data_IF_623653260468
#
_entry.id   IF_623653260468
#
_cell.length_a   1.000
_cell.length_b   1.000
_cell.length_c   1.000
_cell.angle_alpha   90.00
_cell.angle_beta   90.00
_cell.angle_gamma   90.00
#
_symmetry.space_group_name_H-M   'P 1'
#
loop_
_entity.id
_entity.type
_entity.pdbx_description
1 polymer ?
#
# COMPACT_ATOMS: atom_id res chain seq x y z
N UNK A 1 15.89 -2.87 -12.47
CA UNK A 1 14.01 -3.14 -11.96
C UNK A 1 14.13 -3.62 -10.96
N UNK A 2 13.62 -3.72 -10.24
CA UNK A 2 12.80 -4.22 -8.93
C UNK A 2 11.27 -5.28 -8.41
N UNK A 3 11.29 -6.22 -9.10
CA UNK A 3 10.22 -7.03 -9.63
C UNK A 3 9.25 -6.76 -8.30
N UNK A 4 7.99 -6.98 -8.41
CA UNK A 4 7.13 -6.47 -7.51
C UNK A 4 6.45 -8.06 -7.05
N UNK A 5 6.74 -8.55 -5.76
CA UNK A 5 6.69 -10.07 -5.58
C UNK A 5 7.03 -9.90 -4.16
N UNK A 6 5.57 -10.85 -3.40
CA UNK A 6 5.96 -10.53 -1.98
C UNK A 6 6.87 -11.37 -1.79
N UNK A 7 7.85 -11.78 -0.50
CA UNK A 7 8.77 -12.57 -0.25
C UNK A 7 8.52 -12.28 1.69
N UNK A 8 9.16 -13.27 1.95
CA UNK A 8 9.16 -13.82 3.34
C UNK A 8 9.54 -12.69 4.05
N UNK A 9 10.76 -11.68 3.69
CA UNK A 9 11.09 -10.58 4.60
C UNK A 9 10.01 -9.79 4.92
N UNK A 10 8.99 -9.50 4.32
CA UNK A 10 7.52 -8.50 4.27
C UNK A 10 7.37 -8.88 5.67
N UNK A 11 7.13 -10.06 6.12
CA UNK A 11 6.47 -10.62 7.20
C UNK A 11 7.00 -9.82 8.72
N UNK A 12 5.98 -9.23 9.43
CA UNK A 12 6.28 -8.64 10.68
C UNK A 12 5.31 -9.14 11.43
N UNK A 13 4.62 -10.40 11.79
CA UNK A 13 4.37 -11.30 12.72
C UNK A 13 3.19 -11.47 13.36
N UNK A 14 2.58 -10.32 12.62
CA UNK A 14 0.87 -10.53 12.75
C UNK A 14 -0.01 -10.76 12.06
N UNK A 15 -0.19 -12.10 12.44
CA UNK A 15 -0.79 -12.30 10.75
C UNK A 15 -1.77 -11.97 10.23
N UNK A 16 -3.21 -11.13 10.33
CA UNK A 16 -3.80 -10.09 9.72
C UNK A 16 -3.06 -9.14 8.69
N UNK A 17 -1.92 -8.80 9.62
CA UNK A 17 -1.17 -7.54 8.94
C UNK A 17 -0.66 -8.03 7.65
N UNK A 18 -0.01 -9.12 8.23
CA UNK A 18 0.89 -9.97 7.68
C UNK A 18 -0.19 -10.35 5.39
N UNK A 19 -1.30 -10.61 5.80
CA UNK A 19 -2.47 -10.86 4.59
C UNK A 19 -2.72 -10.30 3.88
N UNK A 20 -2.78 -9.00 5.06
CA UNK A 20 -3.24 -7.81 4.30
C UNK A 20 -2.51 -7.43 3.13
N UNK A 21 -1.22 -7.08 3.73
CA UNK A 21 0.15 -6.93 3.07
C UNK A 21 0.52 -7.92 2.00
N UNK A 22 0.42 -9.35 2.29
CA UNK A 22 0.49 -9.98 0.73
C UNK A 22 -0.55 -10.03 -0.22
N UNK A 23 -1.99 -9.75 0.31
CA UNK A 23 -2.85 -9.64 -1.03
C UNK A 23 -2.62 -8.42 -1.34
N UNK A 24 -2.26 -7.13 -1.45
CA UNK A 24 -1.57 -5.71 -1.74
C UNK A 24 -0.83 -5.80 -2.82
N UNK A 25 0.22 -6.78 -2.00
CA UNK A 25 1.60 -7.04 -2.84
C UNK A 25 1.11 -7.67 -4.15
N UNK A 26 0.27 -8.73 -4.05
CA UNK A 26 -0.01 -9.45 -4.75
C UNK A 26 -1.07 -8.60 -6.45
N UNK A 27 -1.61 -7.89 -5.37
CA UNK A 27 -2.98 -6.94 -6.31
C UNK A 27 -1.58 -5.86 -7.45
N UNK A 28 -0.66 -5.17 -6.45
CA UNK A 28 0.65 -4.66 -7.20
C UNK A 28 0.59 -5.31 -8.28
N UNK A 29 1.57 -6.72 -8.58
CA UNK A 29 1.84 -7.39 -9.63
C UNK A 29 1.26 -7.62 -10.40
N UNK A 30 -0.23 -8.00 -9.86
CA UNK A 30 -1.20 -7.98 -10.96
C UNK A 30 -1.73 -7.34 -12.25
N UNK A 31 -1.18 -5.11 -11.25
CA UNK A 31 -1.77 -4.43 -12.00
C UNK A 31 -0.48 -3.79 -13.27
N UNK A 32 0.63 -4.56 -12.78
CA UNK A 32 1.94 -3.79 -13.11
C UNK A 32 2.20 -5.15 -14.66
N UNK A 33 1.71 -6.01 -14.52
CA UNK A 33 1.13 -7.09 -16.15
C UNK A 33 0.52 -7.02 -16.80
N UNK A 34 -0.74 -5.71 -16.59
CA UNK A 34 -1.84 -5.55 -17.08
C UNK A 34 -1.41 -4.80 -18.27
N UNK A 35 -1.69 -5.02 -19.81
CA UNK A 35 -1.49 -3.86 -20.46
C UNK A 35 -2.21 -2.67 -20.85
N UNK A 36 -1.89 -1.77 -22.08
CA UNK A 36 -2.00 -0.31 -21.46
C UNK A 36 -3.47 -0.30 -21.87
N UNK A 37 -4.52 -1.06 -22.58
CA UNK A 37 -5.38 -0.71 -22.79
C UNK A 37 -6.73 -1.16 -21.45
N UNK A 38 -6.12 -2.42 -20.55
CA UNK A 38 -7.21 -2.78 -19.36
C UNK A 38 -6.53 -2.24 -18.03
N UNK A 39 -5.72 -1.44 -17.99
CA UNK A 39 -4.41 -0.76 -17.06
C UNK A 39 -5.13 0.15 -16.41
N UNK A 40 -6.43 1.98 -17.08
CA UNK A 40 -7.03 2.35 -16.27
C UNK A 40 -7.79 1.56 -14.97
N UNK A 41 -8.60 0.60 -15.91
CA UNK A 41 -9.41 0.02 -14.73
C UNK A 41 -9.21 -0.54 -13.37
N UNK A 42 -7.82 -1.30 -14.10
CA UNK A 42 -7.13 -2.62 -13.08
C UNK A 42 -6.73 -0.99 -11.98
N UNK A 43 -6.08 -0.21 -12.31
CA UNK A 43 -5.08 0.81 -11.36
C UNK A 43 -6.19 1.53 -10.51
N UNK A 44 -7.48 1.44 -11.52
CA UNK A 44 -8.10 2.11 -10.31
C UNK A 44 -8.76 1.71 -9.37
N UNK A 45 -9.11 -0.17 -9.75
CA UNK A 45 -9.26 -1.17 -8.61
C UNK A 45 -8.44 -1.31 -7.42
N UNK A 46 -7.32 -1.09 -8.02
CA UNK A 46 -6.20 -1.49 -6.75
C UNK A 46 -6.13 -0.06 -5.92
N UNK A 47 -6.26 1.33 -6.66
CA UNK A 47 -5.83 2.35 -5.74
C UNK A 47 -7.32 2.18 -4.56
N UNK A 48 -8.48 1.79 -4.88
CA UNK A 48 -9.52 1.22 -3.49
C UNK A 48 -9.16 0.50 -2.81
N UNK A 49 -8.72 -0.29 -3.48
CA UNK A 49 -8.14 -1.63 -1.97
C UNK A 49 -7.19 -1.08 -1.49
N UNK A 50 -5.99 -0.02 -1.86
CA UNK A 50 -4.92 0.94 -0.93
C UNK A 50 -5.84 1.26 0.03
N UNK A 51 -6.94 1.88 -0.27
CA UNK A 51 -7.67 2.96 0.32
C UNK A 51 -8.35 2.24 1.46
N UNK A 52 -8.94 1.12 1.46
CA UNK A 52 -9.72 -0.01 1.99
C UNK A 52 -8.62 -0.50 3.20
N UNK A 53 -7.53 -0.78 2.81
CA UNK A 53 -5.90 -1.44 3.41
C UNK A 53 -5.83 -0.57 4.47
N UNK A 54 -5.69 0.78 4.18
CA UNK A 54 -5.25 2.29 5.14
C UNK A 54 -6.65 2.19 6.05
N UNK A 55 -7.22 2.41 5.68
CA UNK A 55 -8.62 2.73 6.74
C UNK A 55 -8.78 1.45 7.88
N UNK A 56 -8.54 -0.04 7.44
CA UNK A 56 -8.65 -1.00 7.89
C UNK A 56 -7.49 -0.98 9.53
N UNK A 57 -6.74 -0.48 8.66
CA UNK A 57 -5.56 -0.17 9.83
C UNK A 57 -5.27 1.03 10.56
N UNK A 58 -5.88 2.07 10.27
CA UNK A 58 -6.22 3.18 11.22
C UNK A 58 -7.07 2.71 12.17
N UNK A 59 -8.17 2.15 11.61
CA UNK A 59 -9.46 1.55 12.69
C UNK A 59 -8.70 0.93 13.92
N UNK A 60 -7.85 0.12 13.50
CA UNK A 60 -6.96 -1.22 14.30
C UNK A 60 -6.31 0.09 15.32
N UNK A 61 -5.96 0.78 15.07
CA UNK A 61 -4.79 1.97 15.57
C UNK A 61 -6.14 2.87 16.47
N UNK A 62 -7.11 3.11 16.31
CA UNK A 62 -8.56 3.52 17.28
C UNK A 62 -8.18 2.53 18.81
N UNK A 63 -8.23 1.27 18.62
CA UNK A 63 -8.68 0.35 19.48
C UNK A 63 -8.36 0.12 20.62
N UNK A 64 -6.80 1.19 20.48
CA UNK A 64 -5.69 1.15 21.79
C UNK A 64 -5.25 2.87 21.73
N UNK A 65 -4.47 3.51 23.03
CA UNK A 65 -3.55 4.18 22.42
C UNK A 65 -2.54 3.82 22.07
N UNK A 66 -2.03 4.33 21.18
CA UNK A 66 -0.86 4.00 19.74
C UNK A 66 -0.17 5.36 19.58
N UNK A 67 0.83 6.02 20.16
CA UNK A 67 1.70 7.63 20.48
C UNK A 67 1.83 7.65 18.70
N UNK A 68 2.27 6.56 17.54
CA UNK A 68 2.67 7.13 16.45
C UNK A 68 1.49 7.58 15.55
N UNK A 69 0.08 6.66 15.80
CA UNK A 69 -0.96 6.57 15.15
C UNK A 69 -1.35 7.82 14.29
N UNK A 70 -0.83 8.99 14.53
CA UNK A 70 -1.15 10.32 13.58
C UNK A 70 -0.34 10.42 12.76
N UNK A 71 1.04 10.10 13.06
CA UNK A 71 2.40 9.80 11.91
C UNK A 71 1.86 8.89 10.98
N UNK A 72 1.53 8.15 11.18
CA UNK A 72 0.89 6.48 10.34
C UNK A 72 -0.22 6.91 9.27
N UNK A 73 -1.06 7.89 10.02
CA UNK A 73 -2.00 8.23 9.21
C UNK A 73 -1.75 9.53 7.90
N UNK A 74 -0.71 10.45 8.84
CA UNK A 74 -0.25 10.87 7.83
C UNK A 74 0.75 10.49 6.38
N UNK A 75 1.50 9.27 6.72
CA UNK A 75 1.99 8.56 5.72
C UNK A 75 1.05 7.74 5.02
N UNK A 76 0.22 7.53 4.95
CA UNK A 76 -1.05 6.65 4.27
C UNK A 76 -1.81 8.00 3.50
N UNK A 77 -2.04 9.08 4.10
CA UNK A 77 -2.46 10.48 3.64
C UNK A 77 -1.24 10.56 2.32
N UNK A 78 -0.48 10.67 2.83
CA UNK A 78 0.51 11.53 1.84
C UNK A 78 0.13 10.57 0.51
N UNK A 79 0.50 9.25 0.85
CA UNK A 79 0.45 8.05 -0.25
C UNK A 79 -0.53 8.12 -0.92
N UNK A 80 -1.83 8.09 -0.61
CA UNK A 80 -3.17 8.49 -1.49
C UNK A 80 -2.72 9.79 -2.21
N UNK A 81 -2.42 10.75 -1.98
CA UNK A 81 -2.54 11.91 -2.70
C UNK A 81 -1.87 11.51 -3.79
N UNK A 82 -1.11 10.86 -3.80
CA UNK A 82 0.10 10.83 -4.63
C UNK A 82 -0.78 9.97 -5.63
N UNK A 83 -1.11 8.66 -5.40
CA UNK A 83 -1.72 7.95 -6.24
C UNK A 83 -3.17 8.27 -6.94
N UNK A 84 -3.80 9.02 -6.46
CA UNK A 84 -5.09 9.78 -6.91
C UNK A 84 -4.56 10.99 -7.96
N UNK A 85 -3.39 11.33 -7.56
CA UNK A 85 -2.38 12.45 -8.53
C UNK A 85 -2.02 11.68 -9.54
N UNK A 86 -1.67 10.37 -9.66
CA UNK A 86 -1.09 9.48 -10.93
C UNK A 86 -2.48 9.07 -11.53
N UNK A 87 -3.41 8.77 -10.65
CA UNK A 87 -4.54 8.16 -11.66
C UNK A 87 -5.07 9.26 -12.45
N UNK A 88 -5.22 10.59 -11.94
CA UNK A 88 -5.39 11.48 -12.74
C UNK A 88 -4.93 12.05 -14.30
N UNK A 89 -3.75 11.36 -14.61
CA UNK A 89 -2.75 11.25 -15.25
C UNK A 89 -3.10 10.29 -16.26
N UNK A 90 -3.15 9.24 -15.45
CA UNK A 90 -3.57 8.02 -16.15
C UNK A 90 -5.31 7.95 -16.98
N UNK A 91 -5.91 9.01 -16.34
CA UNK A 91 -7.19 9.31 -16.91
C UNK A 91 -7.17 10.10 -18.37
N UNK A 92 -5.86 10.88 -18.45
CA UNK A 92 -5.71 11.63 -19.25
C UNK A 92 -4.81 10.78 -20.32
N UNK A 93 -4.71 10.06 -20.51
CA UNK A 93 -3.74 8.85 -21.59
C UNK A 93 -2.48 8.24 -20.58
N UNK A 94 -2.00 9.10 -19.90
CA UNK A 94 -0.56 9.29 -19.31
C UNK A 94 -0.48 7.53 -18.42
N UNK A 95 -0.60 6.67 -19.37
CA UNK A 95 -0.13 5.42 -19.09
C UNK A 95 1.18 5.52 -18.00
N UNK A 96 2.20 5.72 -18.46
CA UNK A 96 3.94 5.38 -18.21
C UNK A 96 3.47 5.95 -17.38
N UNK A 97 2.77 6.96 -16.39
CA UNK A 97 3.17 7.67 -15.23
C UNK A 97 2.31 7.04 -14.07
N UNK A 98 1.29 6.24 -14.27
CA UNK A 98 0.47 5.23 -13.83
C UNK A 98 1.23 3.72 -12.83
N UNK A 99 2.30 3.29 -14.64
CA UNK A 99 3.26 2.60 -13.94
C UNK A 99 4.32 3.01 -13.25
N UNK A 100 4.95 3.59 -13.22
CA UNK A 100 5.92 4.46 -12.69
C UNK A 100 5.49 4.56 -11.19
N UNK A 101 4.10 5.27 -11.09
CA UNK A 101 3.69 5.35 -9.43
C UNK A 101 4.01 4.09 -9.03
N UNK A 102 3.27 2.92 -9.51
CA UNK A 102 3.16 1.70 -9.01
C UNK A 102 4.73 1.02 -8.26
N UNK A 103 5.74 1.29 -9.09
CA UNK A 103 7.10 0.39 -9.03
C UNK A 103 7.49 1.52 -7.97
N UNK A 104 7.27 3.23 -7.72
CA UNK A 104 7.58 4.19 -6.45
C UNK A 104 6.40 3.62 -5.69
N UNK A 105 5.43 3.12 -5.31
CA UNK A 105 4.65 2.64 -4.32
C UNK A 105 5.08 1.24 -3.67
N UNK A 106 5.85 0.16 -4.71
CA UNK A 106 6.19 -0.44 -4.23
C UNK A 106 7.26 -0.80 -3.67
N UNK A 107 8.83 0.30 -3.98
CA UNK A 107 9.33 0.22 -3.14
C UNK A 107 9.16 1.43 -1.67
N UNK A 108 8.62 1.98 -1.65
CA UNK A 108 7.88 2.67 -1.06
C UNK A 108 6.93 1.83 0.65
N UNK A 109 6.16 0.88 0.11
CA UNK A 109 5.33 -0.23 0.70
C UNK A 109 6.46 -0.56 1.35
N UNK A 110 7.64 -1.61 1.12
CA UNK A 110 8.22 -2.42 1.56
C UNK A 110 8.98 -1.63 2.60
N UNK A 111 9.60 -0.89 2.41
CA UNK A 111 10.40 0.40 3.70
C UNK A 111 9.11 0.57 5.01
N UNK A 112 7.96 1.08 4.42
CA UNK A 112 6.68 1.24 4.73
C UNK A 112 6.12 0.27 6.00
N UNK A 113 6.24 -1.10 4.92
CA UNK A 113 6.15 -1.72 6.33
C UNK A 113 7.72 -2.76 7.41
N UNK A 114 8.28 -2.42 6.39
CA UNK A 114 9.52 -3.03 7.78
C UNK A 114 10.02 -1.49 8.67
N UNK A 115 9.51 -0.66 8.93
CA UNK A 115 9.54 0.20 9.55
C UNK A 115 7.68 0.86 10.53
N UNK A 116 7.29 1.40 9.53
CA UNK A 116 6.31 1.73 10.33
C UNK A 116 4.89 0.97 10.90
N UNK A 117 4.84 -0.05 9.64
CA UNK A 117 3.94 -1.12 10.32
C UNK A 117 4.07 -1.97 11.62
N UNK A 118 5.30 -2.15 11.23
CA UNK A 118 6.18 -2.96 11.88
C UNK A 118 6.06 -2.09 13.56
N UNK A 119 5.94 -1.00 13.58
CA UNK A 119 5.85 -0.36 14.82
C UNK A 119 4.63 -0.34 15.48
N UNK A 120 3.53 -0.45 14.52
CA UNK A 120 2.20 -0.95 14.87
C UNK A 120 1.78 -2.24 15.44
N UNK A 121 2.36 -3.69 14.93
CA UNK A 121 2.91 -4.76 14.84
C UNK A 121 3.37 -4.88 16.41
N UNK A 122 4.24 -4.14 16.72
CA UNK A 122 5.16 -4.56 18.17
C UNK A 122 3.61 -3.75 19.02
N UNK A 123 3.52 -2.64 18.52
CA UNK A 123 2.08 -2.02 19.74
C UNK A 123 1.55 -2.78 20.18
N UNK A 124 0.72 -3.61 19.00
CA UNK A 124 -0.30 -4.69 19.41
C UNK A 124 0.23 -6.19 19.85
N UNK A 125 0.79 -5.87 20.21
CA UNK A 125 1.60 -7.38 20.84
C UNK A 125 1.72 -6.96 22.46
N UNK A 126 2.73 -5.57 22.67
CA UNK A 126 2.71 -5.14 23.81
C UNK A 126 1.95 -5.50 25.09
N UNK A 127 3.01 -5.87 26.30
CA UNK A 127 1.70 -5.87 27.23
C UNK A 127 1.02 -4.68 28.11
#
# INVERSE_FOLDING_TARGET
MRVIAWTPELTIGIADMDESHRVMVDAMQHVSHIGDEGFEAAYRNFIACVERDFREEEEVMELFPYPDARTHCEHHARTLSALHHSMGQVMQGDIASGRQALALLFQWFTVHIATIDRGLALARIAP
#
